data_IF_217807512078
#
_entry.id   IF_217807512078
#
_cell.length_a   1.000
_cell.length_b   1.000
_cell.length_c   1.000
_cell.angle_alpha   90.00
_cell.angle_beta   90.00
_cell.angle_gamma   90.00
#
_symmetry.space_group_name_H-M   'P 1'
#
loop_
_entity.id
_entity.type
_entity.pdbx_description
1 polymer ?
#
# COMPACT_ATOMS: atom_id res chain seq x y z
N UNK A 1 -5.20 -22.15 -24.34
CA UNK A 1 -5.53 -20.89 -24.09
C UNK A 1 -3.90 -20.82 -23.34
N UNK A 2 -3.75 -19.77 -24.21
CA UNK A 2 -2.35 -19.39 -23.70
C UNK A 2 -2.00 -18.17 -22.54
N UNK A 3 -1.50 -18.23 -21.40
CA UNK A 3 -1.45 -17.78 -20.10
C UNK A 3 -0.55 -16.42 -20.65
N UNK A 4 -1.10 -15.62 -20.91
CA UNK A 4 -0.28 -13.80 -20.69
C UNK A 4 0.09 -13.05 -19.54
N UNK A 5 1.19 -13.45 -19.33
CA UNK A 5 2.18 -13.24 -18.38
C UNK A 5 2.32 -11.69 -18.88
N UNK A 6 1.83 -10.62 -17.75
CA UNK A 6 2.23 -9.40 -17.53
C UNK A 6 2.86 -8.92 -16.36
N UNK A 7 4.27 -8.44 -16.99
CA UNK A 7 5.47 -7.41 -16.01
C UNK A 7 4.99 -6.15 -15.45
N UNK A 8 4.39 -6.66 -14.60
CA UNK A 8 3.63 -4.93 -14.15
C UNK A 8 4.99 -4.15 -13.25
N UNK A 9 5.41 -3.12 -13.68
CA UNK A 9 6.50 -2.93 -13.06
C UNK A 9 6.63 -2.54 -11.70
N UNK A 10 7.31 -3.06 -10.57
CA UNK A 10 7.69 -2.71 -9.55
C UNK A 10 7.65 -1.54 -8.92
N UNK A 11 7.94 -0.46 -9.44
CA UNK A 11 8.29 0.68 -9.27
C UNK A 11 6.22 1.67 -9.61
N UNK A 12 5.91 0.91 -10.40
CA UNK A 12 4.35 1.73 -11.06
C UNK A 12 3.41 0.58 -9.47
N UNK A 13 3.64 -0.21 -9.19
CA UNK A 13 3.16 -1.15 -8.31
C UNK A 13 3.02 -0.26 -6.74
N UNK A 14 4.28 0.13 -6.30
CA UNK A 14 5.00 0.89 -5.62
C UNK A 14 3.89 1.98 -5.72
N UNK A 15 4.35 2.61 -6.66
CA UNK A 15 3.24 4.40 -6.74
C UNK A 15 1.78 4.36 -6.49
N UNK A 16 1.22 3.15 -7.48
CA UNK A 16 0.01 2.86 -6.87
C UNK A 16 -0.83 2.74 -5.60
N UNK A 17 0.45 1.89 -4.92
CA UNK A 17 0.05 1.63 -3.37
C UNK A 17 0.18 2.84 -2.89
N UNK A 18 1.18 4.14 -2.58
CA UNK A 18 1.14 5.57 -2.11
C UNK A 18 0.25 6.00 -2.35
N UNK A 19 -0.43 6.34 -3.50
CA UNK A 19 -1.61 7.18 -4.63
C UNK A 19 -2.52 6.61 -3.58
N UNK A 20 -2.85 5.29 -3.58
CA UNK A 20 -4.12 4.80 -2.55
C UNK A 20 -3.87 4.71 -1.28
N UNK A 21 -2.97 4.59 -0.63
CA UNK A 21 -2.95 4.84 0.84
C UNK A 21 -3.37 6.06 0.98
N UNK A 22 -2.84 7.45 0.42
CA UNK A 22 -2.88 8.71 0.59
C UNK A 22 -4.46 8.83 0.80
N UNK A 23 -5.15 8.07 0.03
CA UNK A 23 -6.73 8.23 0.32
C UNK A 23 -7.51 7.65 1.16
N UNK A 24 -6.65 7.55 2.34
CA UNK A 24 -7.29 6.98 3.57
C UNK A 24 -7.49 7.69 4.57
N UNK A 25 -8.64 8.02 5.00
CA UNK A 25 -8.69 9.11 6.27
C UNK A 25 -7.85 8.67 7.72
N UNK A 26 -7.28 9.71 7.80
CA UNK A 26 -6.25 9.76 9.14
C UNK A 26 -4.70 9.34 9.06
N UNK A 27 -4.43 9.12 7.47
CA UNK A 27 -3.24 9.18 6.77
C UNK A 27 -3.34 10.75 6.24
N UNK A 28 -1.71 10.93 6.66
CA UNK A 28 -1.54 12.29 7.10
C UNK A 28 -0.09 12.62 6.06
N UNK A 29 0.14 11.22 5.47
CA UNK A 29 1.72 11.51 4.45
C UNK A 29 2.40 9.99 4.62
N UNK A 30 3.06 10.01 3.59
CA UNK A 30 3.85 8.62 3.96
C UNK A 30 5.37 9.37 4.09
N UNK A 31 6.08 8.57 4.63
CA UNK A 31 7.46 8.87 4.67
C UNK A 31 8.34 8.51 3.47
N UNK A 32 9.60 9.56 3.54
CA UNK A 32 10.38 9.50 2.60
C UNK A 32 10.92 8.01 2.24
N UNK A 33 10.77 7.53 3.06
CA UNK A 33 11.44 5.92 2.37
C UNK A 33 10.11 5.17 1.78
N UNK A 34 9.31 5.64 1.49
CA UNK A 34 7.99 5.46 0.79
C UNK A 34 7.39 4.56 1.10
N UNK A 35 6.91 4.07 -0.75
CA UNK A 35 6.29 2.62 -0.39
C UNK A 35 7.15 1.72 -1.55
N UNK A 36 7.38 0.56 -1.16
CA UNK A 36 7.88 -0.33 -2.03
C UNK A 36 7.14 -1.60 -2.01
N UNK A 37 7.65 -2.33 -3.28
CA UNK A 37 7.06 -3.05 -3.76
C UNK A 37 7.75 -4.44 -4.19
N UNK A 38 7.47 -5.52 -4.18
CA UNK A 38 8.35 -6.76 -4.51
C UNK A 38 7.44 -7.65 -5.14
N UNK A 39 7.17 -8.44 -6.85
CA UNK A 39 6.20 -9.06 -7.52
C UNK A 39 7.15 -10.15 -7.34
N UNK A 40 6.39 -11.63 -7.09
CA UNK A 40 7.26 -12.59 -7.34
C UNK A 40 5.99 -14.34 -7.14
N UNK A 41 6.43 -14.65 -8.61
CA UNK A 41 5.38 -16.06 -8.45
C UNK A 41 3.90 -15.50 -8.57
N UNK A 42 3.04 -14.58 -9.19
CA UNK A 42 1.89 -14.48 -9.14
C UNK A 42 1.14 -13.69 -7.92
N UNK A 43 2.31 -13.46 -7.11
CA UNK A 43 2.13 -12.48 -5.49
C UNK A 43 2.80 -11.14 -5.77
N UNK A 44 2.77 -10.37 -5.03
CA UNK A 44 2.60 -8.97 -4.29
C UNK A 44 3.24 -8.80 -3.17
N UNK A 45 4.16 -8.39 -2.90
CA UNK A 45 4.45 -7.89 -1.43
C UNK A 45 4.48 -6.45 -1.46
N UNK A 46 3.80 -5.52 -0.73
CA UNK A 46 4.17 -4.05 -0.55
C UNK A 46 3.98 -3.81 0.66
N UNK A 47 5.05 -2.84 0.90
CA UNK A 47 5.81 -2.36 2.31
C UNK A 47 5.48 -0.66 2.24
N UNK A 48 4.73 0.02 3.26
CA UNK A 48 4.35 1.43 3.35
C UNK A 48 4.43 2.04 4.31
N UNK A 49 5.47 2.79 4.51
CA UNK A 49 5.64 3.40 5.61
C UNK A 49 4.76 4.94 5.57
N UNK A 50 4.10 4.86 6.60
CA UNK A 50 3.05 6.27 6.50
C UNK A 50 3.32 7.14 7.80
N UNK A 51 2.48 8.07 7.99
CA UNK A 51 2.44 8.97 8.98
C UNK A 51 1.09 9.17 9.32
N UNK A 52 0.82 8.97 10.15
CA UNK A 52 -1.06 9.50 10.91
C UNK A 52 -1.25 10.35 11.15
N UNK A 53 -2.64 11.16 11.66
CA UNK A 53 -2.92 12.44 11.99
C UNK A 53 -3.35 11.54 13.51
N UNK A 54 -2.92 12.24 14.94
CA UNK A 54 -3.32 12.13 16.34
C UNK A 54 -5.00 11.94 15.90
N UNK A 55 -5.73 11.02 16.68
CA UNK A 55 -6.84 11.27 16.95
C UNK A 55 -7.78 10.26 16.10
N UNK A 56 -6.77 9.25 15.39
CA UNK A 56 -7.38 7.96 14.55
C UNK A 56 -6.52 6.88 15.23
N UNK A 57 -7.15 5.72 15.77
CA UNK A 57 -6.76 4.56 15.92
C UNK A 57 -5.52 4.53 15.01
N UNK A 58 -4.03 4.08 15.41
CA UNK A 58 -3.08 3.39 14.61
C UNK A 58 -3.39 2.25 13.80
N UNK A 59 -3.61 1.15 14.73
CA UNK A 59 -4.56 0.26 14.33
C UNK A 59 -5.21 -0.07 13.03
N UNK A 60 -6.25 0.81 13.16
CA UNK A 60 -7.69 1.05 12.24
C UNK A 60 -7.69 1.31 11.29
N UNK A 61 -6.13 2.82 11.08
CA UNK A 61 -5.72 3.22 10.02
C UNK A 61 -4.57 2.00 9.02
N UNK A 62 -4.33 1.84 10.05
CA UNK A 62 -2.95 0.55 9.20
C UNK A 62 -3.92 -0.17 8.16
N UNK A 63 -5.15 -1.53 9.01
CA UNK A 63 -5.94 -2.14 8.65
C UNK A 63 -6.70 -1.40 7.44
N UNK A 64 -7.35 -0.10 7.61
CA UNK A 64 -7.50 0.38 6.47
C UNK A 64 -6.91 0.52 5.32
N UNK A 65 -5.87 1.23 5.49
CA UNK A 65 -5.08 1.33 4.66
C UNK A 65 -4.48 -0.51 3.49
N UNK A 66 -4.12 -1.05 4.73
CA UNK A 66 -3.63 -2.35 4.32
C UNK A 66 -4.91 -3.19 3.13
N UNK A 67 -6.48 -2.73 3.70
CA UNK A 67 -7.79 -3.23 2.58
C UNK A 67 -8.15 -2.40 1.28
N UNK A 68 -7.65 -0.93 1.48
CA UNK A 68 -7.52 -0.18 0.53
C UNK A 68 -6.96 -0.54 -0.72
N UNK A 69 -5.19 -0.43 -0.02
CA UNK A 69 -4.24 -0.56 -0.82
C UNK A 69 -4.47 -1.83 -1.71
N UNK A 70 -4.91 -3.01 -0.61
CA UNK A 70 -4.64 -4.32 -1.32
C UNK A 70 -5.37 -4.63 -2.21
N UNK A 71 -7.26 -4.34 -2.00
CA UNK A 71 -7.80 -4.44 -2.95
C UNK A 71 -7.69 -3.52 -4.29
N UNK A 72 -7.36 -2.59 -4.17
CA UNK A 72 -6.60 -1.42 -5.54
C UNK A 72 -6.09 -2.24 -6.24
N UNK A 73 -4.70 -2.87 -5.71
CA UNK A 73 -3.61 -3.51 -6.54
C UNK A 73 -4.06 -5.01 -7.07
N UNK A 74 -5.19 -5.82 -6.36
CA UNK A 74 -5.60 -7.12 -6.54
C UNK A 74 -6.74 -6.58 -7.96
N UNK A 75 -7.31 -5.78 -7.62
CA UNK A 75 -8.59 -5.59 -8.79
C UNK A 75 -7.55 -4.90 -10.07
N UNK A 76 -6.07 -3.97 -10.12
CA UNK A 76 -5.70 -3.74 -11.39
C UNK A 76 -4.58 -4.61 -11.78
N UNK A 77 -3.95 -5.66 -11.07
CA UNK A 77 -2.92 -6.48 -11.60
C UNK A 77 -3.29 -8.10 -11.58
N UNK A 78 -4.30 -8.38 -10.67
CA UNK A 78 -5.57 -9.89 -10.53
C UNK A 78 -4.09 -10.44 -9.86
N UNK A 79 -2.97 -10.14 -9.02
CA UNK A 79 -2.11 -11.08 -8.54
C UNK A 79 -2.64 -10.81 -6.55
N UNK A 80 -2.13 -12.18 -5.88
CA UNK A 80 -2.34 -11.79 -4.75
C UNK A 80 -1.05 -11.04 -3.80
N UNK A 81 -1.89 -9.58 -3.60
CA UNK A 81 -1.58 -8.70 -2.81
C UNK A 81 -1.52 -8.97 -0.85
N UNK A 82 -0.49 -8.94 -0.80
CA UNK A 82 0.23 -8.63 0.88
C UNK A 82 0.72 -7.33 1.25
N UNK A 83 0.20 -6.56 1.73
CA UNK A 83 0.67 -5.55 2.56
C UNK A 83 1.15 -4.76 3.42
N UNK A 84 2.54 -4.69 3.62
CA UNK A 84 2.58 -4.36 5.40
C UNK A 84 2.72 -2.94 5.56
N UNK A 85 2.00 -2.76 6.69
CA UNK A 85 2.32 -1.12 7.51
C UNK A 85 2.92 -0.81 8.55
N UNK A 86 4.06 0.44 8.19
CA UNK A 86 4.29 0.77 9.56
C UNK A 86 4.38 2.21 9.37
N UNK A 87 3.66 2.80 10.58
CA UNK A 87 3.69 3.83 11.37
C UNK A 87 4.76 4.70 11.89
N UNK A 88 4.97 5.25 11.27
CA UNK A 88 6.61 6.18 11.37
C UNK A 88 6.56 7.44 12.17
N UNK A 89 5.41 7.73 12.37
CA UNK A 89 5.39 9.46 12.85
C UNK A 89 3.64 9.51 13.61
N UNK A 90 3.31 9.88 14.59
CA UNK A 90 1.43 11.04 14.63
C UNK A 90 2.10 12.13 14.65
N UNK A 91 1.44 13.05 13.92
CA UNK A 91 1.10 14.38 13.45
C UNK A 91 0.06 14.51 14.68
N UNK A 92 0.48 15.97 15.34
CA UNK A 92 0.13 16.69 16.29
C UNK A 92 -0.89 17.85 15.75
N UNK A 93 -1.81 17.74 14.61
CA UNK A 93 -2.21 19.14 14.19
C UNK A 93 -3.08 19.95 15.12
#
# INVERSE_FOLDING_TARGET
MTEVRYHVGERLLARLAARHARQVPGVAGLHPAGATARVEGGSAEVALAIVTRLGYNCRDVAVAVQRAVGGALTRYTGLDVRVRVTITDVLLD
#
